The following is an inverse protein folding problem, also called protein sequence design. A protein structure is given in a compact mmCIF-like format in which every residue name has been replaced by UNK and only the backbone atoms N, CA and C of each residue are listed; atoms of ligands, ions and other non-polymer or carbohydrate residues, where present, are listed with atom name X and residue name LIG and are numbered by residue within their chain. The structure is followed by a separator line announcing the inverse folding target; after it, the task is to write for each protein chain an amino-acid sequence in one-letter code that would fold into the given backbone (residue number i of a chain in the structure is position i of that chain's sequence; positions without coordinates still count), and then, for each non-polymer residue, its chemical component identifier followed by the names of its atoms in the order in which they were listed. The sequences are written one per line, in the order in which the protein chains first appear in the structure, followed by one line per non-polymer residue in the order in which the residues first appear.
data_IF_102791649665
#
_entry.id   IF_102791649665
#
_cell.length_a   1.000
_cell.length_b   1.000
_cell.length_c   1.000
_cell.angle_alpha   90.00
_cell.angle_beta   90.00
_cell.angle_gamma   90.00
#
_symmetry.space_group_name_H-M   'P 1'
#
loop_
_entity.id
_entity.type
_entity.pdbx_description
1 polymer ?
#
# COMPACT_ATOMS: atom_id res chain seq x y z
N UNK A 1 -11.83 -1.15 -44.82
CA UNK A 1 -11.87 -2.43 -43.78
C UNK A 1 -12.33 -2.26 -42.72
N UNK A 2 -13.36 -2.88 -41.84
CA UNK A 2 -13.92 -2.50 -40.36
C UNK A 2 -12.76 -3.03 -39.81
N UNK A 3 -12.80 -2.41 -38.46
CA UNK A 3 -12.06 -3.27 -37.83
C UNK A 3 -13.06 -4.11 -37.02
N UNK A 4 -11.95 -5.07 -36.56
CA UNK A 4 -12.74 -6.56 -35.85
C UNK A 4 -13.65 -6.31 -34.32
N UNK A 5 -14.63 -6.37 -34.85
CA UNK A 5 -15.52 -6.12 -33.41
C UNK A 5 -15.19 -7.22 -32.07
N UNK A 6 -15.14 -6.50 -30.54
CA UNK A 6 -14.22 -7.23 -29.83
C UNK A 6 -15.06 -8.78 -30.00
N UNK A 7 -14.61 -9.36 -29.41
CA UNK A 7 -14.92 -10.65 -29.22
C UNK A 7 -16.48 -11.38 -28.45
N UNK A 8 -17.38 -11.72 -28.62
CA UNK A 8 -18.18 -12.44 -27.74
C UNK A 8 -17.27 -13.43 -26.63
N UNK A 9 -17.44 -13.07 -25.18
CA UNK A 9 -17.31 -13.60 -24.46
C UNK A 9 -17.25 -15.04 -24.52
N UNK A 10 -16.10 -15.55 -24.25
CA UNK A 10 -16.18 -17.40 -24.65
C UNK A 10 -17.06 -17.76 -23.48
N UNK A 11 -18.21 -18.76 -23.64
CA UNK A 11 -19.15 -19.23 -23.22
C UNK A 11 -18.11 -20.03 -22.55
N UNK A 12 -18.22 -20.13 -21.08
CA UNK A 12 -17.35 -21.65 -20.46
C UNK A 12 -18.45 -22.10 -19.75
N UNK A 13 -18.32 -23.64 -19.65
CA UNK A 13 -19.63 -24.34 -19.64
C UNK A 13 -18.77 -25.04 -18.25
N UNK A 14 -19.77 -24.86 -17.54
CA UNK A 14 -19.75 -25.81 -15.73
C UNK A 14 -20.61 -26.78 -16.34
N UNK A 15 -20.07 -27.75 -15.20
CA UNK A 15 -21.50 -28.71 -15.01
C UNK A 15 -22.15 -28.27 -13.57
N UNK A 16 -22.98 -28.41 -13.86
CA UNK A 16 -24.20 -27.73 -12.67
C UNK A 16 -24.24 -28.86 -11.93
N UNK A 17 -23.84 -30.20 -11.94
CA UNK A 17 -23.77 -31.05 -10.70
C UNK A 17 -22.51 -30.96 -10.27
N UNK A 18 -21.52 -30.30 -11.08
CA UNK A 18 -20.28 -30.19 -10.40
C UNK A 18 -20.37 -28.83 -9.19
N UNK A 19 -20.59 -27.95 -9.57
CA UNK A 19 -21.27 -26.94 -8.39
C UNK A 19 -21.70 -27.13 -7.70
N UNK A 20 -22.80 -28.27 -7.77
CA UNK A 20 -23.52 -28.47 -6.40
C UNK A 20 -22.58 -29.01 -5.64
N UNK A 21 -21.63 -30.35 -6.29
CA UNK A 21 -21.40 -31.28 -5.32
C UNK A 21 -20.24 -30.28 -4.46
N UNK A 22 -19.55 -29.51 -5.53
CA UNK A 22 -18.31 -28.42 -4.35
C UNK A 22 -18.67 -27.65 -3.58
N UNK A 23 -20.01 -26.79 -3.70
CA UNK A 23 -20.67 -26.14 -2.94
C UNK A 23 -21.12 -26.92 -1.61
N UNK A 24 -21.79 -27.98 -2.12
CA UNK A 24 -22.26 -28.90 -0.61
C UNK A 24 -20.71 -28.96 0.49
N UNK A 25 -19.28 -29.60 0.09
CA UNK A 25 -17.98 -29.80 0.50
C UNK A 25 -17.84 -28.52 1.53
N UNK A 26 -18.07 -27.31 0.43
CA UNK A 26 -18.27 -25.96 1.64
C UNK A 26 -18.66 -25.83 2.58
N UNK A 27 -20.06 -26.01 2.30
CA UNK A 27 -21.52 -25.64 2.80
C UNK A 27 -20.96 -26.36 4.35
N UNK A 28 -20.73 -28.08 4.34
CA UNK A 28 -20.60 -28.77 5.44
C UNK A 28 -19.57 -28.02 6.14
N UNK A 29 -17.99 -27.78 5.43
CA UNK A 29 -17.21 -27.49 6.08
C UNK A 29 -17.85 -25.87 7.04
N UNK A 30 -18.25 -24.97 6.37
CA UNK A 30 -18.90 -23.76 6.93
C UNK A 30 -19.44 -24.25 7.90
N UNK A 31 -20.72 -25.02 8.07
CA UNK A 31 -21.54 -25.28 8.92
C UNK A 31 -20.93 -25.79 10.46
N UNK A 32 -19.40 -26.70 10.56
CA UNK A 32 -18.57 -26.81 11.42
C UNK A 32 -18.11 -26.07 12.14
N UNK A 33 -17.69 -25.04 11.50
CA UNK A 33 -16.70 -23.50 11.71
C UNK A 33 -17.04 -22.90 12.36
N UNK A 34 -16.89 -22.94 13.89
CA UNK A 34 -17.05 -21.82 14.77
C UNK A 34 -17.34 -20.26 14.04
N UNK A 35 -18.12 -19.44 14.45
CA UNK A 35 -17.96 -17.96 13.87
C UNK A 35 -18.81 -17.10 15.16
N UNK A 36 -18.58 -16.40 15.53
CA UNK A 36 -18.43 -15.82 16.43
C UNK A 36 -18.92 -14.21 15.87
N UNK A 37 -20.23 -13.51 15.13
CA UNK A 37 -20.30 -12.20 14.69
C UNK A 37 -19.61 -11.07 16.03
N UNK A 38 -18.38 -10.34 14.75
CA UNK A 38 -18.65 -9.01 15.93
C UNK A 38 -19.26 -8.28 16.71
N UNK A 39 -19.20 -7.55 18.00
CA UNK A 39 -20.18 -6.94 18.62
C UNK A 39 -20.39 -5.83 17.56
N UNK A 40 -21.70 -6.00 17.34
CA UNK A 40 -22.92 -4.71 16.71
C UNK A 40 -22.92 -5.26 15.49
N UNK A 41 -22.80 -5.92 14.72
CA UNK A 41 -22.83 -6.60 13.62
C UNK A 41 -24.28 -6.66 13.28
N UNK A 42 -24.74 -5.86 12.16
CA UNK A 42 -26.26 -6.33 11.93
C UNK A 42 -26.58 -7.49 11.01
N UNK A 43 -25.25 -8.17 10.22
CA UNK A 43 -25.54 -9.03 9.78
C UNK A 43 -24.09 -10.60 9.79
N UNK A 44 -24.56 -11.51 9.31
CA UNK A 44 -23.43 -12.85 9.78
C UNK A 44 -22.73 -12.68 8.29
N UNK A 45 -21.33 -12.89 8.55
CA UNK A 45 -20.92 -12.70 7.28
C UNK A 45 -20.39 -14.35 6.60
N UNK A 46 -20.70 -14.99 7.80
CA UNK A 46 -20.70 -16.89 7.52
C UNK A 46 -22.16 -16.54 6.73
N UNK A 47 -22.91 -16.08 7.24
CA UNK A 47 -24.42 -16.19 6.40
C UNK A 47 -24.41 -15.52 4.75
N UNK A 48 -23.54 -14.75 5.11
CA UNK A 48 -23.34 -13.96 3.48
C UNK A 48 -22.55 -14.90 2.66
N UNK A 49 -21.62 -15.49 2.72
CA UNK A 49 -21.01 -16.58 2.32
C UNK A 49 -21.56 -17.73 2.13
N UNK A 50 -22.64 -18.36 3.28
CA UNK A 50 -23.46 -19.51 2.50
C UNK A 50 -24.76 -19.03 1.91
N UNK A 51 -24.83 -18.00 1.70
CA UNK A 51 -26.26 -17.81 0.43
C UNK A 51 -25.37 -17.28 -0.75
N UNK A 52 -24.63 -17.23 -0.65
CA UNK A 52 -23.57 -17.57 -2.43
C UNK A 52 -23.37 -18.85 -2.77
N UNK A 53 -23.62 -19.75 -2.17
CA UNK A 53 -23.16 -21.37 -2.51
C UNK A 53 -24.85 -21.84 -3.29
N UNK A 54 -24.43 -22.19 -4.12
CA UNK A 54 -25.95 -23.05 -4.95
C UNK A 54 -26.33 -23.61 -4.25
N UNK A 55 -27.90 -23.64 -4.05
CA UNK A 55 -28.13 -24.78 -3.42
C UNK A 55 -29.49 -25.67 -4.79
N UNK A 56 -29.97 -26.91 -4.09
CA UNK A 56 -30.38 -27.24 -5.33
C UNK A 56 -32.32 -27.07 -5.27
N UNK A 57 -32.40 -26.46 -4.86
CA UNK A 57 -34.06 -25.91 -4.54
C UNK A 57 -33.80 -24.75 -5.10
N UNK A 58 -33.27 -23.84 -5.66
CA UNK A 58 -33.65 -22.83 -6.48
C UNK A 58 -34.25 -23.12 -7.92
N UNK A 59 -35.42 -22.76 -7.90
CA UNK A 59 -36.15 -22.70 -9.44
C UNK A 59 -35.22 -21.60 -9.96
N UNK A 60 -35.20 -22.92 -11.51
CA UNK A 60 -34.39 -22.25 -12.39
C UNK A 60 -34.20 -20.65 -13.16
N UNK A 61 -35.12 -19.80 -12.30
CA UNK A 61 -35.14 -18.32 -12.47
C UNK A 61 -33.97 -17.25 -12.40
N UNK A 62 -33.36 -18.26 -11.64
CA UNK A 62 -31.67 -16.91 -11.94
C UNK A 62 -30.99 -17.79 -12.71
N UNK A 63 -30.33 -17.10 -13.72
CA UNK A 63 -29.96 -18.20 -14.65
C UNK A 63 -28.35 -18.57 -14.14
N UNK A 64 -28.30 -20.06 -14.43
CA UNK A 64 -26.80 -20.94 -14.76
C UNK A 64 -26.05 -19.49 -13.93
N UNK A 65 -25.77 -18.89 -14.92
CA UNK A 65 -24.22 -17.99 -14.91
C UNK A 65 -24.27 -17.43 -13.44
N UNK A 66 -25.55 -16.74 -12.92
CA UNK A 66 -25.43 -16.13 -11.93
C UNK A 66 -25.28 -17.33 -10.74
N UNK A 67 -25.59 -18.25 -10.78
CA UNK A 67 -24.69 -19.69 -9.89
C UNK A 67 -23.13 -19.56 -9.69
N UNK A 68 -22.88 -19.98 -10.91
CA UNK A 68 -21.42 -19.68 -10.84
C UNK A 68 -21.02 -18.62 -10.91
N UNK A 69 -21.07 -17.45 -10.61
CA UNK A 69 -20.51 -15.71 -10.35
C UNK A 69 -20.64 -16.20 -8.94
N UNK A 70 -21.93 -16.39 -8.02
CA UNK A 70 -21.95 -16.26 -6.53
C UNK A 70 -20.88 -17.36 -5.76
N UNK A 71 -21.37 -18.84 -6.79
CA UNK A 71 -19.83 -19.81 -6.37
C UNK A 71 -18.36 -19.54 -5.81
N UNK A 72 -18.05 -18.72 -7.38
CA UNK A 72 -16.64 -18.12 -7.64
C UNK A 72 -16.75 -17.18 -6.69
N UNK A 73 -17.33 -15.66 -6.16
CA UNK A 73 -17.36 -15.26 -5.33
C UNK A 73 -17.29 -15.81 -3.61
N UNK A 74 -17.81 -16.90 -3.44
CA UNK A 74 -18.05 -17.35 -2.61
C UNK A 74 -16.33 -18.11 -2.07
N UNK A 75 -15.69 -18.55 -2.82
CA UNK A 75 -14.73 -18.81 -2.99
C UNK A 75 -13.37 -18.31 -3.11
N UNK A 76 -13.59 -16.84 -3.58
CA UNK A 76 -12.48 -15.60 -3.66
C UNK A 76 -12.37 -15.35 -2.16
N UNK A 77 -13.60 -14.84 -1.31
CA UNK A 77 -13.95 -14.61 -0.27
C UNK A 77 -13.41 -15.44 0.66
N UNK A 78 -13.30 -16.61 0.74
CA UNK A 78 -12.77 -17.84 1.93
C UNK A 78 -11.76 -17.70 1.17
N UNK A 79 -10.95 -17.91 0.11
CA UNK A 79 -9.18 -17.76 -0.09
C UNK A 79 -8.36 -16.76 0.03
N UNK A 80 -9.70 -15.20 0.19
CA UNK A 80 -8.68 -14.19 0.31
C UNK A 80 -8.67 -14.42 1.96
N UNK A 81 -8.73 -14.48 2.91
CA UNK A 81 -8.78 -15.07 4.17
C UNK A 81 -7.23 -16.12 4.58
N UNK A 82 -6.72 -16.09 3.66
CA UNK A 82 -4.88 -16.63 3.62
C UNK A 82 -4.05 -15.32 3.97
N UNK A 83 -2.90 -15.56 4.74
CA UNK A 83 -2.66 -14.31 5.10
C UNK A 83 -3.70 -13.02 5.61
N UNK A 84 -4.16 -13.21 5.78
CA UNK A 84 -5.05 -11.86 6.56
C UNK A 84 -5.46 -11.77 7.69
N UNK A 85 -5.44 -10.79 8.47
CA UNK A 85 -5.08 -10.41 9.84
C UNK A 85 -6.83 -9.31 10.30
N UNK A 86 -7.22 -9.25 9.17
CA UNK A 86 -8.49 -8.38 9.67
C UNK A 86 -9.54 -9.48 10.47
N UNK A 87 -10.26 -9.10 11.38
CA UNK A 87 -11.12 -9.70 12.74
C UNK A 87 -12.07 -10.16 11.74
N UNK A 88 -12.47 -9.23 10.88
CA UNK A 88 -13.70 -9.88 9.94
C UNK A 88 -13.72 -11.29 9.47
N UNK A 89 -12.29 -11.92 9.05
CA UNK A 89 -12.30 -12.84 8.00
C UNK A 89 -11.13 -14.18 9.10
N UNK A 90 -10.74 -13.84 10.15
CA UNK A 90 -10.20 -14.22 11.03
C UNK A 90 -10.31 -15.75 11.65
N UNK A 91 -11.97 -16.28 11.47
CA UNK A 91 -12.44 -17.29 11.66
C UNK A 91 -12.07 -18.16 10.81
N UNK A 92 -12.21 -17.85 9.19
CA UNK A 92 -11.68 -18.50 8.40
C UNK A 92 -11.00 -19.45 8.81
N UNK A 93 -11.21 -21.04 8.73
CA UNK A 93 -9.97 -21.71 9.22
C UNK A 93 -9.33 -22.44 7.48
N UNK A 94 -7.87 -22.84 7.71
CA UNK A 94 -7.22 -23.36 7.39
C UNK A 94 -7.96 -24.15 5.93
N UNK A 95 -9.11 -24.79 6.81
CA UNK A 95 -9.65 -26.17 5.91
C UNK A 95 -10.76 -25.62 5.10
N UNK A 96 -11.45 -25.05 5.61
CA UNK A 96 -12.19 -23.20 4.35
C UNK A 96 -11.07 -23.01 3.13
N UNK A 97 -10.33 -22.43 4.32
CA UNK A 97 -9.07 -21.83 2.53
C UNK A 97 -8.50 -22.96 1.91
N UNK A 98 -8.51 -23.75 2.34
CA UNK A 98 -7.95 -25.53 1.43
C UNK A 98 -9.13 -25.96 0.34
N UNK A 99 -10.45 -26.02 0.80
CA UNK A 99 -11.42 -26.60 0.19
C UNK A 99 -12.06 -25.36 -0.55
N UNK A 100 -11.84 -24.13 -0.27
CA UNK A 100 -12.54 -23.01 -1.57
C UNK A 100 -11.31 -23.33 -2.62
N UNK A 101 -10.15 -23.31 -2.61
CA UNK A 101 -8.64 -23.40 -3.27
C UNK A 101 -8.97 -24.68 -4.40
N UNK A 102 -9.10 -25.99 -3.56
CA UNK A 102 -9.47 -27.12 -4.01
C UNK A 102 -10.77 -27.06 -5.22
N UNK A 103 -12.02 -26.27 -4.62
CA UNK A 103 -12.96 -26.53 -5.35
C UNK A 103 -12.84 -25.76 -6.63
N UNK A 104 -12.09 -24.40 -6.74
CA UNK A 104 -11.53 -23.52 -7.69
C UNK A 104 -10.66 -24.27 -9.00
N UNK A 105 -9.84 -25.26 -8.23
CA UNK A 105 -8.90 -25.85 -9.16
C UNK A 105 -9.68 -27.06 -9.87
N UNK A 106 -10.62 -27.68 -9.30
CA UNK A 106 -11.29 -28.82 -10.00
C UNK A 106 -12.55 -27.93 -10.68
N UNK A 107 -12.62 -26.70 -10.89
CA UNK A 107 -13.82 -25.96 -11.43
C UNK A 107 -12.99 -25.87 -12.94
N UNK A 108 -11.87 -25.60 -12.71
CA UNK A 108 -10.67 -24.81 -13.41
C UNK A 108 -10.54 -25.61 -14.75
N UNK A 109 -10.02 -27.24 -14.50
CA UNK A 109 -9.71 -28.59 -14.86
C UNK A 109 -11.17 -29.08 -15.65
N UNK A 110 -12.47 -28.24 -14.62
CA UNK A 110 -13.53 -29.03 -15.49
C UNK A 110 -14.33 -28.25 -16.59
N UNK A 111 -13.52 -26.91 -16.50
CA UNK A 111 -14.32 -26.09 -17.66
C UNK A 111 -13.03 -26.21 -18.81
N UNK A 112 -11.91 -27.20 -18.66
CA UNK A 112 -10.75 -27.29 -19.21
C UNK A 112 -9.86 -25.81 -19.81
N UNK A 113 -9.57 -24.89 -18.41
CA UNK A 113 -8.90 -23.82 -18.78
C UNK A 113 -7.74 -24.44 -18.33
N UNK A 114 -6.21 -23.92 -18.59
CA UNK A 114 -4.62 -24.16 -19.28
C UNK A 114 -4.52 -24.18 -17.71
N UNK A 115 -5.08 -23.11 -16.92
CA UNK A 115 -5.08 -22.70 -15.49
C UNK A 115 -5.49 -22.27 -14.52
N UNK A 116 -5.83 -22.13 -13.33
CA UNK A 116 -6.42 -20.88 -12.39
C UNK A 116 -6.74 -19.72 -12.60
N UNK A 117 -5.45 -19.56 -13.39
CA UNK A 117 -5.35 -17.48 -13.53
C UNK A 117 -5.98 -17.54 -15.04
N UNK A 118 -6.13 -17.87 -16.35
CA UNK A 118 -7.20 -18.06 -17.04
C UNK A 118 -8.55 -17.86 -16.70
N UNK A 119 -8.72 -19.01 -15.84
CA UNK A 119 -10.09 -19.00 -15.67
C UNK A 119 -10.48 -17.44 -14.61
N UNK A 120 -9.91 -17.24 -13.99
CA UNK A 120 -9.53 -15.86 -13.05
C UNK A 120 -9.95 -15.20 -14.51
N UNK A 121 -9.52 -14.49 -15.03
CA UNK A 121 -9.17 -13.59 -16.33
C UNK A 121 -10.65 -13.72 -17.15
N UNK A 122 -10.70 -15.19 -17.42
CA UNK A 122 -12.18 -15.59 -18.28
C UNK A 122 -13.48 -14.85 -17.19
N UNK A 123 -13.12 -15.12 -16.21
CA UNK A 123 -15.11 -14.10 -15.40
C UNK A 123 -14.82 -13.15 -14.71
N UNK A 124 -13.43 -12.27 -14.60
CA UNK A 124 -13.26 -11.34 -14.51
C UNK A 124 -14.45 -10.13 -14.95
N UNK A 125 -14.57 -10.12 -16.09
CA UNK A 125 -15.72 -9.09 -16.82
C UNK A 125 -16.88 -9.33 -16.26
N UNK A 126 -17.42 -10.46 -15.47
CA UNK A 126 -18.60 -10.88 -15.39
C UNK A 126 -18.38 -10.36 -13.86
N UNK A 127 -17.57 -11.14 -13.11
CA UNK A 127 -18.06 -11.25 -11.23
C UNK A 127 -17.46 -9.21 -11.03
N UNK A 128 -16.89 -8.72 -11.84
CA UNK A 128 -15.83 -7.44 -10.86
C UNK A 128 -16.78 -6.20 -11.16
N UNK A 129 -17.80 -6.45 -12.10
CA UNK A 129 -18.62 -5.30 -12.17
C UNK A 129 -19.86 -5.48 -10.56
N UNK A 130 -20.40 -6.67 -10.60
CA UNK A 130 -21.05 -6.91 -9.64
C UNK A 130 -20.74 -7.06 -8.17
N UNK A 131 -19.36 -7.02 -8.07
CA UNK A 131 -18.69 -6.71 -7.07
C UNK A 131 -18.56 -5.38 -6.94
N UNK A 132 -18.10 -4.51 -7.36
CA UNK A 132 -18.10 -3.40 -7.63
C UNK A 132 -19.36 -2.48 -7.35
N UNK A 133 -20.36 -2.95 -7.65
CA UNK A 133 -21.94 -2.72 -7.42
C UNK A 133 -22.27 -2.74 -5.79
N UNK A 134 -22.48 -3.83 -5.23
CA UNK A 134 -21.97 -3.73 -3.44
C UNK A 134 -21.30 -3.42 -2.86
N UNK A 135 -19.90 -2.54 -3.35
CA UNK A 135 -19.32 -2.14 -2.31
C UNK A 135 -19.71 -0.62 -2.64
N UNK A 136 -20.15 -0.17 -3.70
CA UNK A 136 -20.93 0.92 -4.13
C UNK A 136 -22.43 1.69 -3.47
N UNK A 137 -23.24 0.26 -3.42
CA UNK A 137 -24.76 0.46 -2.51
C UNK A 137 -23.94 1.20 -1.29
N UNK A 138 -23.50 0.84 -0.67
CA UNK A 138 -23.03 1.42 0.96
C UNK A 138 -21.95 2.73 1.04
N UNK A 139 -21.04 3.14 -0.13
CA UNK A 139 -20.60 4.26 -0.31
C UNK A 139 -21.12 5.42 0.23
N UNK A 140 -20.97 6.61 0.32
CA UNK A 140 -21.38 7.90 0.58
C UNK A 140 -21.45 8.81 -0.43
N UNK A 141 -22.33 9.08 -1.62
CA UNK A 141 -22.13 9.93 -2.83
C UNK A 141 -22.44 11.33 -2.15
N UNK A 142 -21.72 11.54 -2.83
CA UNK A 142 -21.38 13.44 -2.37
C UNK A 142 -21.98 14.06 -3.34
N UNK A 143 -22.49 13.86 -3.89
CA UNK A 143 -23.48 14.08 -5.16
C UNK A 143 -25.40 14.22 -4.89
N UNK A 144 -25.27 12.62 -4.38
CA UNK A 144 -27.15 12.75 -4.04
C UNK A 144 -27.25 13.72 -2.80
N UNK A 145 -28.27 14.40 -2.80
CA UNK A 145 -29.07 15.28 -1.94
C UNK A 145 -29.72 14.52 -0.92
N UNK A 146 -29.88 13.61 -1.07
CA UNK A 146 -30.65 12.39 0.08
C UNK A 146 -29.62 12.42 1.45
N UNK A 147 -29.74 12.58 2.39
CA UNK A 147 -29.18 12.74 3.64
C UNK A 147 -29.72 11.19 4.18
N UNK A 148 -29.32 10.21 4.29
CA UNK A 148 -29.66 9.16 3.92
C UNK A 148 -28.46 8.48 4.23
N UNK A 149 -27.74 8.23 5.99
CA UNK A 149 -26.49 7.86 6.25
C UNK A 149 -26.41 6.53 5.08
N UNK A 150 -25.55 6.68 4.81
CA UNK A 150 -24.90 5.34 4.07
C UNK A 150 -24.93 3.61 4.26
N UNK A 151 -24.83 3.61 5.89
CA UNK A 151 -25.32 2.68 6.32
C UNK A 151 -26.95 2.24 6.72
N UNK A 152 -27.85 2.76 6.30
CA UNK A 152 -29.06 2.92 6.26
C UNK A 152 -29.04 2.40 5.05
N UNK A 153 -28.44 2.48 4.01
CA UNK A 153 -28.88 1.36 1.89
C UNK A 153 -28.18 0.20 2.89
N UNK A 154 -27.33 0.10 3.06
CA UNK A 154 -26.92 -1.21 3.06
C UNK A 154 -25.57 -1.67 4.16
N UNK A 155 -25.93 -2.94 4.29
CA UNK A 155 -25.07 -3.11 5.82
C UNK A 155 -23.46 -3.36 5.17
N UNK A 156 -22.56 -2.37 6.21
CA UNK A 156 -21.56 -2.69 5.23
C UNK A 156 -20.63 -3.66 5.47
N UNK A 157 -20.98 -5.37 5.99
CA UNK A 157 -20.45 -6.14 5.62
C UNK A 157 -20.52 -7.17 4.42
N UNK A 158 -21.24 -6.72 3.72
CA UNK A 158 -21.22 -7.05 2.29
C UNK A 158 -20.33 -6.13 1.58
N UNK A 159 -20.06 -5.26 1.62
CA UNK A 159 -18.81 -4.14 1.00
C UNK A 159 -17.65 -4.39 1.39
N UNK A 160 -17.53 -4.97 2.70
CA UNK A 160 -16.31 -5.65 3.55
C UNK A 160 -15.99 -6.87 2.24
N UNK A 161 -17.05 -8.10 2.77
CA UNK A 161 -17.03 -9.21 1.84
C UNK A 161 -16.67 -8.75 0.52
N UNK A 162 -17.33 -8.02 -0.02
CA UNK A 162 -17.17 -7.70 -1.75
C UNK A 162 -15.66 -7.17 -2.20
N UNK A 163 -15.01 -6.70 -1.06
CA UNK A 163 -13.60 -5.73 -1.07
C UNK A 163 -12.71 -6.59 -1.03
N UNK A 164 -12.73 -7.99 0.12
CA UNK A 164 -11.52 -9.08 0.28
C UNK A 164 -12.17 -9.91 -1.27
N UNK A 165 -13.26 -10.33 -1.88
CA UNK A 165 -13.23 -10.72 -2.83
C UNK A 165 -12.65 -9.93 -4.03
N UNK A 166 -12.66 -8.54 -4.26
CA UNK A 166 -12.08 -8.13 -5.11
C UNK A 166 -10.58 -7.95 -5.05
N UNK A 167 -9.95 -7.83 -3.41
CA UNK A 167 -8.49 -8.10 -3.42
C UNK A 167 -7.70 -9.13 -4.08
N UNK A 168 -8.58 -10.70 -3.30
CA UNK A 168 -8.16 -12.08 -4.49
C UNK A 168 -8.16 -12.05 -6.00
N UNK A 169 -9.04 -11.51 -6.70
CA UNK A 169 -9.68 -11.83 -7.61
C UNK A 169 -8.40 -10.92 -8.60
N UNK A 170 -7.90 -9.58 -8.17
CA UNK A 170 -6.95 -9.10 -8.68
C UNK A 170 -5.81 -9.64 -8.64
N UNK A 171 -5.06 -10.00 -7.21
CA UNK A 171 -4.30 -10.50 -6.61
C UNK A 171 -3.90 -12.03 -7.51
N UNK A 172 -4.67 -12.80 -8.50
CA UNK A 172 -4.79 -13.75 -9.31
C UNK A 172 -3.77 -13.72 -10.65
N UNK A 173 -4.34 -12.54 -10.86
CA UNK A 173 -4.25 -12.21 -12.38
C UNK A 173 -2.63 -11.06 -12.21
N UNK A 174 -1.36 -11.95 -13.07
CA UNK A 174 -0.04 -11.19 -13.25
C UNK A 174 0.23 -10.60 -14.55
N UNK A 175 1.41 -9.63 -14.42
CA UNK A 175 1.88 -9.32 -15.46
C UNK A 175 2.29 -10.33 -16.71
N UNK A 176 1.50 -10.09 -18.45
CA UNK A 176 0.99 -9.22 -18.32
C UNK A 176 0.04 -8.89 -18.70
N UNK A 177 -1.14 -9.73 -18.23
CA UNK A 177 -2.58 -9.43 -18.56
C UNK A 177 -3.53 -8.69 -17.58
N UNK A 178 -3.10 -8.32 -16.42
CA UNK A 178 -3.58 -7.53 -15.59
C UNK A 178 -3.48 -6.13 -16.09
N UNK A 179 -2.64 -5.53 -17.27
CA UNK A 179 -2.51 -4.53 -18.03
C UNK A 179 -3.99 -4.28 -19.09
N UNK A 180 -4.09 -5.72 -19.71
CA UNK A 180 -5.39 -5.72 -20.60
C UNK A 180 -6.86 -5.24 -19.60
N UNK A 181 -6.83 -5.51 -18.29
CA UNK A 181 -7.82 -5.42 -17.59
C UNK A 181 -7.70 -4.90 -16.93
N UNK A 182 -6.99 -3.47 -16.64
CA UNK A 182 -7.02 -2.21 -16.01
C UNK A 182 -8.55 -1.39 -15.98
N UNK A 183 -9.44 -1.35 -17.13
CA UNK A 183 -10.42 -1.16 -17.80
C UNK A 183 -11.48 -1.60 -16.61
N UNK A 184 -11.81 -2.75 -15.97
CA UNK A 184 -12.63 -3.05 -15.13
C UNK A 184 -12.10 -3.00 -13.59
N UNK A 185 -10.61 -3.36 -13.73
CA UNK A 185 -10.05 -3.22 -12.01
C UNK A 185 -10.17 -1.82 -11.50
N UNK A 186 -9.38 -0.79 -12.08
CA UNK A 186 -9.23 0.38 -11.85
C UNK A 186 -10.55 0.83 -10.98
N UNK A 187 -12.03 0.91 -11.82
CA UNK A 187 -12.92 1.40 -11.22
C UNK A 187 -13.25 0.73 -10.18
N UNK A 188 -13.45 -0.66 -10.13
CA UNK A 188 -13.44 -1.15 -8.66
C UNK A 188 -12.62 -0.53 -7.38
N UNK A 189 -11.34 -0.83 -7.81
CA UNK A 189 -10.45 -0.38 -6.80
C UNK A 189 -10.71 1.26 -6.47
N UNK A 190 -10.67 2.07 -7.09
CA UNK A 190 -11.32 3.84 -6.73
C UNK A 190 -12.43 3.59 -6.20
N UNK A 191 -13.48 2.76 -6.17
CA UNK A 191 -14.92 2.61 -5.95
C UNK A 191 -14.70 2.39 -4.28
N UNK A 192 -13.75 1.15 -4.08
CA UNK A 192 -12.80 0.86 -2.18
C UNK A 192 -12.02 1.78 -1.95
N UNK A 193 -11.52 2.48 -2.49
CA UNK A 193 -10.99 3.49 -1.64
C UNK A 193 -11.96 4.90 -1.41
N UNK A 194 -12.82 5.56 -2.34
CA UNK A 194 -14.06 5.76 -1.78
C UNK A 194 -14.84 5.53 -1.27
N UNK A 195 -14.68 4.40 -0.58
CA UNK A 195 -15.72 3.60 0.56
C UNK A 195 -14.93 4.58 1.99
N UNK A 196 -16.03 4.62 3.10
CA UNK A 196 -15.97 5.03 4.17
C UNK A 196 -15.33 3.89 5.23
N UNK A 197 -15.56 2.87 4.85
CA UNK A 197 -14.90 1.87 5.79
C UNK A 197 -13.43 1.47 5.95
N UNK A 198 -12.78 2.01 6.56
CA UNK A 198 -11.11 1.80 6.62
C UNK A 198 -11.00 0.34 6.11
N UNK A 199 -11.51 -0.96 6.35
CA UNK A 199 -11.31 -2.31 6.15
C UNK A 199 -11.42 -2.33 4.20
N UNK A 200 -13.09 -1.86 4.12
CA UNK A 200 -12.90 -1.63 2.73
C UNK A 200 -11.78 -1.04 1.51
N UNK A 201 -10.92 -0.13 2.18
CA UNK A 201 -10.24 0.82 1.45
C UNK A 201 -9.35 0.10 1.76
N UNK A 202 -8.85 -0.52 2.67
CA UNK A 202 -7.59 -1.47 3.05
C UNK A 202 -7.37 -1.90 2.08
N UNK A 203 -8.71 -3.03 1.62
CA UNK A 203 -8.32 -4.28 0.52
C UNK A 203 -8.02 -3.62 -0.92
N UNK A 204 -8.74 -2.14 -0.86
CA UNK A 204 -8.34 -1.18 -1.97
C UNK A 204 -6.96 -0.86 -2.17
N UNK A 205 -6.79 -0.14 -1.27
CA UNK A 205 -5.14 -0.23 -1.04
C UNK A 205 -4.28 -1.32 -1.23
N UNK A 206 -3.94 -2.63 -1.09
CA UNK A 206 -3.54 -3.94 -0.93
C UNK A 206 -3.61 -4.33 -2.81
N UNK A 207 -4.96 -4.07 -3.27
CA UNK A 207 -5.16 -4.19 -5.07
C UNK A 207 -4.50 -3.16 -5.19
N UNK A 208 -4.50 -1.83 -5.60
CA UNK A 208 -3.75 -0.85 -5.91
C UNK A 208 -1.81 -1.50 -6.28
N UNK A 209 -1.39 -1.93 -4.78
CA UNK A 209 0.20 -2.22 -4.33
C UNK A 209 -0.30 -3.41 -5.27
N UNK A 210 -0.51 -4.11 -5.53
CA UNK A 210 -0.82 -4.93 -6.46
C UNK A 210 -0.71 -5.25 -7.93
N UNK A 211 -1.35 -4.12 -8.52
CA UNK A 211 -1.66 -3.51 -9.53
C UNK A 211 -0.26 -2.66 -10.11
N UNK A 212 -0.32 -1.56 -9.12
CA UNK A 212 1.65 -1.59 -9.52
C UNK A 212 2.71 -1.91 -9.55
N UNK A 213 2.77 -3.18 -9.37
CA UNK A 213 3.72 -4.22 -9.20
C UNK A 213 3.19 -5.38 -10.45
N UNK A 214 2.51 -5.34 -10.58
CA UNK A 214 2.14 -6.07 -11.93
C UNK A 214 1.57 -5.48 -13.27
N UNK A 215 1.76 -4.76 -13.48
CA UNK A 215 1.16 -3.54 -14.63
C UNK A 215 2.61 -2.77 -15.12
N UNK A 216 2.93 -2.46 -16.18
CA UNK A 216 3.71 -1.53 -16.63
C UNK A 216 3.18 0.24 -16.73
N UNK A 217 4.40 1.01 -16.51
CA UNK A 217 4.34 2.43 -16.28
C UNK A 217 3.02 2.95 -17.53
N UNK A 218 2.93 2.38 -18.13
CA UNK A 218 2.77 3.41 -19.47
C UNK A 218 1.09 3.26 -20.07
N UNK A 219 0.88 1.63 -19.19
CA UNK A 219 -0.70 1.08 -19.27
C UNK A 219 -1.73 1.57 -17.93
N UNK A 220 -0.52 2.21 -16.66
CA UNK A 220 -0.85 2.61 -15.05
C UNK A 220 -1.22 4.43 -15.60
N UNK A 221 -0.26 5.07 -16.80
CA UNK A 221 -0.49 6.23 -17.04
C UNK A 221 -1.77 6.95 -17.94
N UNK A 222 -2.61 6.11 -18.10
CA UNK A 222 -4.03 6.04 -18.70
C UNK A 222 -4.75 6.58 -17.65
N UNK A 223 -4.23 6.20 -16.27
CA UNK A 223 -5.41 6.62 -14.98
C UNK A 223 -4.65 7.77 -14.01
N UNK A 224 -3.97 7.98 -14.67
CA UNK A 224 -2.59 9.15 -13.29
C UNK A 224 -4.04 10.07 -12.40
N UNK A 225 -4.64 10.80 -13.38
CA UNK A 225 -5.79 11.83 -12.53
C UNK A 225 -6.20 11.24 -11.66
N UNK A 226 -7.27 10.05 -11.86
CA UNK A 226 -8.02 9.86 -10.90
C UNK A 226 -7.16 8.72 -9.73
N UNK A 227 -6.67 7.96 -10.30
CA UNK A 227 -5.57 7.76 -8.89
C UNK A 227 -4.90 8.17 -7.78
N UNK A 228 -4.33 9.17 -8.74
CA UNK A 228 -3.15 10.22 -7.54
C UNK A 228 -4.24 10.93 -6.85
N UNK A 229 -5.22 11.66 -7.52
CA UNK A 229 -6.38 12.37 -6.89
C UNK A 229 -6.79 11.76 -5.31
N UNK A 230 -7.56 10.44 -6.09
CA UNK A 230 -7.61 9.39 -4.86
C UNK A 230 -6.63 9.10 -3.52
N UNK A 231 -5.50 8.75 -4.02
CA UNK A 231 -4.77 8.89 -2.96
C UNK A 231 -4.27 10.30 -2.34
N UNK A 232 -4.31 11.28 -2.77
CA UNK A 232 -4.24 12.54 -2.06
C UNK A 232 -5.49 13.36 -1.11
N UNK A 233 -6.82 12.18 -1.63
CA UNK A 233 -7.88 12.44 -0.55
C UNK A 233 -8.09 11.75 0.37
N UNK A 234 -7.20 10.43 0.24
CA UNK A 234 -7.30 9.45 1.77
C UNK A 234 -5.91 9.91 2.68
N UNK A 235 -5.10 10.66 1.98
CA UNK A 235 -3.46 10.49 2.68
C UNK A 235 -4.01 11.65 4.52
N UNK A 236 -5.22 12.35 4.14
CA UNK A 236 -5.63 13.20 5.23
C UNK A 236 -6.44 12.07 6.28
N UNK A 237 -7.46 11.52 5.75
CA UNK A 237 -8.74 10.59 5.94
C UNK A 237 -8.61 9.35 6.06
N UNK A 238 -7.63 8.71 5.97
CA UNK A 238 -7.69 7.38 6.66
C UNK A 238 -6.38 7.51 7.44
N UNK A 239 -6.72 8.13 8.82
CA UNK A 239 -5.32 8.06 9.48
C UNK A 239 -4.83 6.70 10.57
N UNK A 240 -6.48 5.22 10.45
CA UNK A 240 -5.61 4.20 10.69
C UNK A 240 -5.14 3.42 9.57
N UNK A 241 -4.93 3.60 8.57
CA UNK A 241 -4.51 3.26 7.50
C UNK A 241 -2.94 4.14 6.88
N UNK A 242 -2.94 4.58 7.66
CA UNK A 242 -0.94 5.31 7.23
C UNK A 242 -0.50 4.31 6.93
N UNK A 243 0.48 3.25 6.98
CA UNK A 243 1.22 3.01 6.54
C UNK A 243 0.69 2.40 5.04
N UNK A 244 -0.32 1.89 4.66
CA UNK A 244 -0.96 1.30 3.54
C UNK A 244 -0.91 3.00 2.56
N UNK A 245 -1.32 3.87 3.65
CA UNK A 245 -1.73 5.21 2.34
C UNK A 245 -0.13 5.58 1.91
N UNK A 246 0.67 5.83 2.62
CA UNK A 246 2.14 6.00 2.56
C UNK A 246 2.33 5.21 1.17
N UNK A 247 2.58 3.71 1.38
CA UNK A 247 3.05 2.53 0.76
C UNK A 247 2.30 2.52 -0.75
N UNK A 248 0.64 2.94 -0.76
CA UNK A 248 0.24 2.53 -2.41
C UNK A 248 0.46 4.12 -2.91
N UNK A 249 0.26 5.35 -2.31
CA UNK A 249 1.08 6.49 -2.82
C UNK A 249 2.24 6.77 -3.29
N UNK A 250 3.30 6.31 -2.60
CA UNK A 250 4.72 6.46 -2.88
C UNK A 250 4.80 5.67 -4.35
N UNK A 251 3.96 4.57 -4.53
CA UNK A 251 3.92 3.80 -5.24
C UNK A 251 3.40 3.87 -6.96
N UNK A 252 2.19 4.53 -6.76
CA UNK A 252 1.28 5.50 -7.92
C UNK A 252 2.01 6.26 -8.31
N UNK A 253 2.27 7.32 -7.31
CA UNK A 253 2.98 8.54 -7.70
C UNK A 253 4.42 8.11 -8.53
N UNK A 254 5.36 7.22 -7.77
CA UNK A 254 6.58 7.27 -9.13
C UNK A 254 6.36 6.10 -10.09
N UNK A 255 5.53 5.19 -10.19
CA UNK A 255 5.21 4.49 -11.34
C UNK A 255 4.19 5.42 -12.30
N UNK A 256 3.74 6.11 -12.14
CA UNK A 256 2.58 7.12 -12.79
C UNK A 256 3.77 8.18 -13.42
N UNK A 257 4.32 9.03 -12.25
CA UNK A 257 5.16 9.79 -13.08
C UNK A 257 6.49 9.83 -13.42
N UNK A 258 7.06 8.61 -13.25
CA UNK A 258 8.26 7.88 -13.48
C UNK A 258 9.48 9.18 -13.19
N UNK A 259 10.00 9.64 -14.68
CA UNK A 259 11.42 10.57 -14.47
C UNK A 259 10.81 12.41 -14.86
N UNK A 260 9.52 12.18 -14.13
CA UNK A 260 8.71 13.66 -14.39
C UNK A 260 9.05 14.39 -12.85
N UNK A 261 10.10 14.84 -12.70
CA UNK A 261 10.65 15.51 -11.21
C UNK A 261 9.10 17.29 -11.18
N UNK A 262 8.95 17.68 -11.96
CA UNK A 262 8.05 18.61 -12.15
C UNK A 262 6.75 18.41 -12.26
N UNK A 263 6.47 17.30 -12.07
CA UNK A 263 5.08 17.16 -11.91
C UNK A 263 4.11 17.82 -10.74
N UNK A 264 2.99 18.49 -10.50
CA UNK A 264 2.49 18.81 -9.48
C UNK A 264 2.26 18.06 -8.72
N UNK A 265 1.92 16.75 -9.36
CA UNK A 265 1.59 15.72 -8.55
C UNK A 265 2.39 15.38 -7.23
N UNK A 266 4.25 15.56 -7.48
CA UNK A 266 5.02 15.41 -6.15
C UNK A 266 4.76 16.60 -5.30
N UNK A 267 4.54 18.00 -5.57
CA UNK A 267 4.14 18.84 -4.55
C UNK A 267 2.89 18.56 -3.85
N UNK A 268 1.77 18.54 -4.42
CA UNK A 268 0.79 17.82 -3.72
C UNK A 268 0.64 17.09 -2.89
N UNK A 269 0.80 16.06 -3.50
CA UNK A 269 0.95 14.78 -2.53
C UNK A 269 1.87 14.82 -1.01
N UNK A 270 3.12 15.22 -1.63
CA UNK A 270 4.08 15.05 -0.43
C UNK A 270 3.42 16.73 0.87
N UNK A 271 3.33 17.65 0.00
CA UNK A 271 2.29 18.88 0.74
C UNK A 271 1.22 17.93 1.78
N UNK A 272 0.26 16.82 1.30
CA UNK A 272 -0.50 16.01 2.37
C UNK A 272 0.13 15.55 3.47
N UNK A 273 0.93 14.84 2.73
CA UNK A 273 1.89 13.61 3.74
C UNK A 273 2.58 14.46 4.29
N UNK A 274 3.17 15.30 4.40
CA UNK A 274 4.16 16.64 5.34
C UNK A 274 3.02 17.26 6.30
N UNK A 275 2.02 17.34 5.74
CA UNK A 275 0.71 18.16 6.43
C UNK A 275 0.41 17.62 7.94
N UNK A 276 0.05 15.58 7.44
CA UNK A 276 -0.58 14.95 8.30
C UNK A 276 0.42 14.69 8.86
N UNK A 277 2.06 14.88 9.22
CA UNK A 277 2.53 14.11 9.94
C UNK A 277 3.06 15.48 10.49
N UNK A 278 3.36 16.55 10.78
CA UNK A 278 3.36 17.91 11.45
C UNK A 278 2.40 17.97 12.16
N UNK A 279 0.70 17.53 12.16
CA UNK A 279 -0.11 17.99 12.99
C UNK A 279 0.49 16.49 13.99
N UNK A 280 1.21 15.62 13.97
CA UNK A 280 1.35 14.39 14.83
C UNK A 280 2.78 14.04 15.13
N UNK A 281 3.46 14.97 15.27
CA UNK A 281 5.23 14.83 15.07
C UNK A 281 5.89 13.39 15.70
N UNK A 282 5.28 13.30 17.03
CA UNK A 282 5.83 12.28 18.04
C UNK A 282 5.04 10.81 17.72
N UNK A 283 4.32 10.77 16.65
CA UNK A 283 3.64 9.64 16.83
C UNK A 283 4.13 8.58 16.02
N UNK A 284 5.21 7.49 16.40
CA UNK A 284 5.93 6.78 15.93
C UNK A 284 5.93 5.65 14.59
N UNK A 285 4.70 5.12 15.29
CA UNK A 285 4.03 4.08 13.97
C UNK A 285 3.68 5.45 12.39
N UNK A 286 3.57 6.40 12.58
CA UNK A 286 3.34 7.18 11.83
C UNK A 286 4.76 7.90 10.86
N UNK A 287 5.72 8.03 11.77
CA UNK A 287 7.38 8.71 11.20
C UNK A 287 7.63 7.16 10.98
N UNK A 288 7.61 5.85 11.11
CA UNK A 288 8.30 4.72 10.75
C UNK A 288 7.94 4.49 9.25
N UNK A 289 6.85 4.60 9.22
CA UNK A 289 5.85 4.25 7.83
C UNK A 289 6.40 4.88 6.71
N UNK A 290 6.49 6.67 7.17
CA UNK A 290 6.90 7.80 5.86
C UNK A 290 8.21 7.18 5.85
N UNK A 291 9.06 7.76 6.69
CA UNK A 291 10.89 7.21 6.05
C UNK A 291 10.79 5.88 5.68
N UNK A 292 10.19 4.81 5.77
CA UNK A 292 10.69 3.69 5.24
C UNK A 292 10.20 3.68 3.95
N UNK A 293 9.13 4.49 3.10
CA UNK A 293 8.31 4.31 1.94
C UNK A 293 8.58 5.30 1.53
N UNK A 294 9.26 6.92 1.61
CA UNK A 294 9.46 8.22 0.84
C UNK A 294 10.27 7.80 0.07
N UNK A 295 11.66 7.13 0.15
CA UNK A 295 12.76 7.55 -0.75
C UNK A 295 12.79 7.61 -1.83
N UNK A 296 12.29 6.83 -2.50
CA UNK A 296 11.58 6.65 -4.09
C UNK A 296 11.01 8.23 -4.54
N UNK A 297 10.40 8.62 -3.67
CA UNK A 297 9.93 10.46 -3.68
C UNK A 297 10.70 10.83 -4.35
N UNK A 298 11.71 11.07 -3.20
CA UNK A 298 12.78 11.74 -3.14
C UNK A 298 13.70 11.84 -4.65
N UNK A 299 13.98 10.22 -4.89
CA UNK A 299 15.24 10.06 -6.42
C UNK A 299 14.26 10.62 -7.37
N UNK A 300 12.95 10.34 -7.32
CA UNK A 300 12.62 11.16 -8.63
C UNK A 300 12.47 12.63 -8.51
N UNK A 301 12.06 13.37 -7.29
CA UNK A 301 12.05 14.55 -7.17
C UNK A 301 13.61 15.36 -7.25
N UNK A 302 14.81 14.55 -6.72
CA UNK A 302 16.15 15.25 -6.77
C UNK A 302 16.34 16.81 -6.06
N UNK A 303 16.85 17.25 -7.19
CA UNK A 303 17.21 18.79 -6.61
C UNK A 303 15.92 19.81 -6.05
N UNK A 304 14.46 19.24 -6.71
CA UNK A 304 12.83 19.68 -6.13
C UNK A 304 13.00 19.83 -4.78
N UNK A 305 13.15 18.68 -4.01
CA UNK A 305 13.10 18.66 -2.69
C UNK A 305 13.77 19.94 -1.93
N UNK A 306 14.30 20.47 -2.62
CA UNK A 306 14.73 22.04 -2.01
C UNK A 306 13.53 23.03 -1.65
N UNK A 307 12.65 22.34 -2.16
CA UNK A 307 11.10 23.29 -2.09
C UNK A 307 10.42 22.98 -0.96
N UNK A 308 10.58 21.95 0.06
CA UNK A 308 10.25 21.08 0.83
C UNK A 308 11.52 20.98 2.05
N UNK A 309 12.30 21.28 1.98
CA UNK A 309 13.69 21.37 2.79
C UNK A 309 13.03 22.17 4.39
N UNK A 310 12.16 23.06 4.15
CA UNK A 310 11.88 23.50 5.67
C UNK A 310 11.02 22.56 6.64
N UNK A 311 10.18 21.82 5.96
CA UNK A 311 9.29 21.48 6.69
C UNK A 311 9.96 20.17 6.86
N UNK A 312 10.90 19.35 5.95
CA UNK A 312 11.22 18.17 6.13
C UNK A 312 12.53 17.92 7.62
N UNK A 313 13.37 19.26 7.30
CA UNK A 313 14.25 19.26 8.18
C UNK A 313 13.94 20.23 9.66
N UNK A 314 12.61 20.54 9.96
CA UNK A 314 12.17 20.50 11.00
C UNK A 314 11.48 19.34 11.66
N UNK A 315 11.31 18.11 10.92
CA UNK A 315 10.54 16.94 11.54
C UNK A 315 12.05 16.53 11.30
N UNK A 316 12.94 16.62 10.79
CA UNK A 316 14.25 15.43 10.96
C UNK A 316 14.99 15.96 12.05
N UNK A 317 14.94 17.14 12.67
CA UNK A 317 15.41 17.44 13.55
C UNK A 317 15.03 17.75 15.02
N UNK A 318 13.58 16.88 14.52
CA UNK A 318 12.54 16.28 16.02
C UNK A 318 13.03 15.21 15.66
N UNK A 319 13.08 14.37 15.02
CA UNK A 319 13.07 12.82 14.82
C UNK A 319 14.58 11.84 15.06
N UNK A 320 15.44 12.99 14.63
CA UNK A 320 16.72 12.61 15.03
C UNK A 320 17.37 12.39 16.54
N UNK A 321 16.31 12.93 17.49
CA UNK A 321 16.67 12.82 18.69
C UNK A 321 15.78 11.90 19.45
N UNK A 322 14.22 11.05 18.41
CA UNK A 322 13.67 10.28 19.22
C UNK A 322 14.01 9.47 19.99
N UNK A 323 13.13 8.65 20.80
CA UNK A 323 13.53 7.78 21.81
C UNK A 323 14.03 6.58 21.14
N UNK A 324 13.28 5.89 20.16
CA UNK A 324 13.09 4.93 19.55
C UNK A 324 14.35 4.82 18.16
N UNK A 325 15.14 3.83 18.15
CA UNK A 325 16.52 3.49 17.35
C UNK A 325 15.86 3.52 16.12
N UNK A 326 14.94 3.09 15.64
CA UNK A 326 14.50 2.76 14.26
C UNK A 326 14.41 4.12 13.60
N UNK A 327 13.08 4.94 14.15
CA UNK A 327 13.07 6.44 13.64
C UNK A 327 14.55 6.86 13.41
N UNK A 328 15.85 7.04 14.10
CA UNK A 328 16.68 7.84 14.38
C UNK A 328 17.59 7.20 12.96
N UNK A 329 17.29 5.76 12.66
CA UNK A 329 18.29 4.96 11.22
C UNK A 329 17.86 5.49 10.27
N UNK A 330 16.36 5.41 10.29
CA UNK A 330 15.43 5.70 8.68
C UNK A 330 16.02 7.15 8.62
N UNK A 331 15.93 8.60 9.97
CA UNK A 331 16.02 9.31 9.70
C UNK A 331 17.35 9.87 8.76
N UNK A 332 18.43 9.30 9.76
CA UNK A 332 19.91 9.10 8.51
C UNK A 332 20.01 8.79 7.33
N UNK A 333 18.87 7.95 7.02
CA UNK A 333 19.21 7.35 5.87
C UNK A 333 18.74 8.34 4.89
N UNK A 334 17.27 8.31 5.06
CA UNK A 334 16.61 9.91 4.47
C UNK A 334 17.38 11.01 4.14
N UNK A 335 18.21 11.46 5.48
CA UNK A 335 19.45 12.57 5.31
C UNK A 335 20.07 12.12 3.93
N UNK A 336 21.23 11.15 4.12
CA UNK A 336 21.66 10.88 3.39
C UNK A 336 21.30 11.47 1.91
N UNK A 337 19.98 10.40 1.71
CA UNK A 337 20.00 10.36 0.47
C UNK A 337 19.66 12.07 -0.13
N UNK A 338 18.68 12.72 0.55
CA UNK A 338 18.45 14.00 0.36
C UNK A 338 19.96 14.93 0.34
N UNK A 339 20.90 14.61 0.86
CA UNK A 339 22.47 15.36 1.05
C UNK A 339 22.51 15.14 -0.50
N UNK A 340 22.83 13.32 -1.02
CA UNK A 340 23.22 12.75 -2.32
C UNK A 340 22.67 13.87 -3.49
N UNK A 341 21.22 13.89 -3.55
CA UNK A 341 20.54 14.51 -4.36
C UNK A 341 20.84 16.16 -4.90
N UNK A 342 20.58 16.70 -3.54
CA UNK A 342 20.50 18.45 -3.42
C UNK A 342 22.48 18.73 -3.11
N UNK A 343 23.03 18.26 -2.86
CA UNK A 343 24.34 18.56 -2.49
C UNK A 343 24.18 19.81 -1.39
N UNK A 344 22.75 19.92 -0.52
CA UNK A 344 23.01 20.62 0.84
C UNK A 344 23.22 22.32 -0.01
N UNK A 345 22.57 22.31 -1.23
CA UNK A 345 22.69 24.34 -1.71
C UNK A 345 22.46 24.81 -1.22
N UNK A 346 23.34 25.78 -0.85
CA UNK A 346 22.72 27.13 -0.11
C UNK A 346 21.53 26.77 0.95
N UNK A 347 21.98 25.93 1.71
CA UNK A 347 20.67 25.24 2.70
C UNK A 347 21.48 26.27 4.19
N UNK A 348 20.06 26.98 4.26
CA UNK A 348 20.35 27.94 6.25
C UNK A 348 20.47 25.98 6.97
N UNK A 349 19.99 25.54 6.69
CA UNK A 349 19.78 23.88 7.48
C UNK A 349 21.24 23.69 7.72
N UNK A 350 22.00 23.59 7.49
CA UNK A 350 23.91 23.24 6.98
C UNK A 350 24.57 23.36 8.31
N UNK A 351 24.77 24.26 9.06
CA UNK A 351 25.51 24.32 10.32
C UNK A 351 24.78 23.50 11.23
N UNK A 352 23.26 23.63 11.50
CA UNK A 352 22.52 23.21 12.53
C UNK A 352 22.30 21.71 12.32
N UNK A 353 22.83 21.22 10.88
CA UNK A 353 22.64 19.69 10.41
C UNK A 353 24.08 19.20 11.44
N UNK A 354 25.53 19.24 11.33
CA UNK A 354 26.41 19.62 12.01
C UNK A 354 26.36 19.52 13.22
N UNK A 355 25.55 19.91 13.89
CA UNK A 355 25.14 20.21 15.54
C UNK A 355 24.53 19.19 15.92
N UNK A 356 23.36 19.30 15.08
CA UNK A 356 22.46 18.19 15.63
C UNK A 356 23.11 16.63 15.42
N UNK A 357 23.96 16.26 14.39
CA UNK A 357 24.86 15.05 14.19
C UNK A 357 25.95 14.80 15.27
N UNK A 358 26.56 15.94 15.83
CA UNK A 358 27.20 16.26 16.56
C UNK A 358 27.06 16.07 18.33
N UNK A 359 25.34 16.07 18.53
CA UNK A 359 24.68 16.38 19.64
C UNK A 359 24.44 14.48 19.42
N UNK A 360 23.35 14.00 18.29
CA UNK A 360 23.35 12.57 18.66
C UNK A 360 24.34 11.94 18.62
N UNK A 361 25.57 11.93 18.21
CA UNK A 361 27.16 10.97 18.45
C UNK A 361 27.08 10.93 19.93
N UNK A 362 27.09 12.45 20.92
CA UNK A 362 27.12 11.98 22.24
C UNK A 362 25.47 11.42 22.99
N UNK A 363 25.20 11.77 22.25
CA UNK A 363 23.93 11.04 22.71
C UNK A 363 23.58 8.88 22.64
N UNK A 364 24.41 8.78 21.36
CA UNK A 364 24.69 7.07 21.31
C UNK A 364 25.29 6.60 22.57
N UNK A 365 25.68 7.07 23.16
CA UNK A 365 26.44 6.77 24.42
C UNK A 365 25.57 6.20 25.18
N UNK A 366 24.53 6.26 25.89
CA UNK A 366 23.42 5.45 26.47
C UNK A 366 22.68 4.42 26.03
N UNK A 367 22.95 4.65 24.35
CA UNK A 367 21.97 3.75 23.16
C UNK A 367 22.63 2.05 23.23
N UNK A 368 21.89 1.17 22.96
CA UNK A 368 21.92 -0.06 23.18
C UNK A 368 22.56 -0.73 22.03
N UNK A 369 22.09 0.27 20.74
CA UNK A 369 23.10 -0.27 19.77
C UNK A 369 24.00 1.27 18.74
N UNK A 370 24.70 1.41 19.60
CA UNK A 370 25.82 2.66 19.92
C UNK A 370 26.65 2.18 18.23
N UNK A 371 27.12 1.50 18.04
CA UNK A 371 28.11 1.46 16.94
C UNK A 371 27.55 1.32 15.64
N UNK A 372 26.51 0.98 14.86
CA UNK A 372 26.33 0.95 13.86
C UNK A 372 25.19 2.71 13.60
N UNK A 373 25.04 3.49 14.93
CA UNK A 373 24.09 4.70 14.58
C UNK A 373 25.55 5.65 14.60
N UNK A 374 26.80 5.85 15.45
CA UNK A 374 27.84 6.32 14.98
C UNK A 374 28.90 6.13 13.48
N UNK A 375 29.03 4.77 12.84
CA UNK A 375 29.20 4.83 11.62
C UNK A 375 28.33 5.84 11.11
N UNK A 376 26.90 5.35 10.85
CA UNK A 376 26.00 6.40 10.13
C UNK A 376 26.42 7.58 10.15
N UNK A 377 26.34 8.29 11.62
CA UNK A 377 26.80 9.11 11.66
C UNK A 377 27.84 9.87 11.12
N UNK A 378 28.91 9.07 11.47
CA UNK A 378 30.49 9.77 10.58
C UNK A 378 29.88 9.62 9.39
N UNK A 379 29.81 8.79 8.59
CA UNK A 379 29.27 8.80 7.27
C UNK A 379 28.70 9.70 6.17
N UNK A 380 27.58 10.26 7.37
CA UNK A 380 26.82 11.09 6.90
C UNK A 380 27.72 12.72 7.30
N UNK A 381 28.46 12.84 8.18
CA UNK A 381 29.58 13.91 8.33
C UNK A 381 30.57 14.00 7.15
N UNK A 382 31.05 13.12 6.91
CA UNK A 382 32.32 12.39 5.78
C UNK A 382 31.70 13.33 4.42
N UNK A 383 29.94 12.73 4.46
CA UNK A 383 29.26 13.87 3.23
C UNK A 383 29.19 14.96 3.09
N UNK A 384 28.93 15.33 4.56
CA UNK A 384 28.66 16.81 4.12
C UNK A 384 30.13 17.62 4.21
N UNK A 385 31.34 16.88 4.53
CA UNK A 385 32.45 17.50 4.52
C UNK A 385 32.80 17.75 3.29
N UNK A 386 32.21 16.89 2.41
CA UNK A 386 32.43 16.18 0.71
C UNK A 386 31.70 17.77 -0.32
N UNK A 387 30.59 17.83 0.79
CA UNK A 387 29.74 18.87 -0.16
C UNK A 387 29.68 20.31 0.15
N UNK A 388 31.05 20.48 0.98
CA UNK A 388 30.94 21.76 2.06
C UNK A 388 32.08 22.55 2.20
N UNK A 389 33.27 21.71 1.60
CA UNK A 389 34.61 21.80 2.32
C UNK A 389 35.09 23.35 3.53
N UNK A 390 35.44 23.85 2.97
CA UNK A 390 35.89 25.10 4.23
C UNK A 390 34.43 25.50 5.26
N UNK A 391 33.21 25.78 4.31
CA UNK A 391 31.77 25.84 5.31
C UNK A 391 31.80 24.76 6.08
N UNK A 392 31.84 23.49 5.82
CA UNK A 392 32.03 22.74 7.17
C UNK A 392 33.12 22.34 7.92
N UNK A 393 34.15 22.83 7.99
CA UNK A 393 35.42 22.99 8.67
C UNK A 393 35.03 23.75 9.58
N UNK A 394 34.51 25.25 9.30
CA UNK A 394 33.91 26.34 9.91
C UNK A 394 32.90 25.96 10.96
N UNK A 395 31.83 25.20 10.43
CA UNK A 395 30.65 24.58 11.64
C UNK A 395 31.39 23.80 12.63
N UNK A 396 32.56 22.69 11.84
CA UNK A 396 33.03 21.73 12.32
C UNK A 396 34.18 22.16 13.58
N UNK A 397 34.85 23.31 13.46
CA UNK A 397 35.84 23.64 14.52
C UNK A 397 35.52 24.24 15.82
N UNK A 398 34.23 24.43 16.37
CA UNK A 398 33.63 24.69 17.91
C UNK A 398 33.43 23.52 18.20
N UNK A 399 33.93 22.16 17.49
CA UNK A 399 33.45 21.16 18.31
C UNK A 399 34.81 19.81 18.77
N UNK A 400 36.00 20.80 17.63
CA UNK A 400 37.33 19.96 18.02
C UNK A 400 37.69 20.12 19.21
N UNK A 401 37.63 21.02 20.27
CA UNK A 401 38.27 21.23 21.51
C UNK A 401 36.93 20.35 22.63
N UNK A 402 36.06 19.95 21.98
CA UNK A 402 35.15 19.18 23.25
C UNK A 402 36.00 17.48 23.40
N UNK A 403 35.90 17.45 24.58
CA UNK A 403 36.66 16.26 25.32
C UNK A 403 36.25 14.78 25.03
N UNK A 404 34.54 15.00 24.74
CA UNK A 404 33.64 14.18 24.78
C UNK A 404 32.97 13.64 23.73
N UNK A 405 34.20 14.43 22.40
CA UNK A 405 33.86 14.23 20.87
C UNK A 405 35.29 13.88 20.75
N UNK A 406 36.12 13.17 21.52
CA UNK A 406 37.77 13.34 20.80
C UNK A 406 37.88 11.85 20.18
N UNK A 407 36.88 10.23 20.66
CA UNK A 407 36.77 9.43 19.66
C UNK A 407 36.28 9.59 18.36
N UNK A 408 35.08 10.13 18.38
CA UNK A 408 34.59 11.11 17.14
C UNK A 408 35.10 11.75 15.71
N UNK A 409 35.93 12.57 16.51
CA UNK A 409 36.84 13.08 15.85
C UNK A 409 38.09 12.19 15.19
N UNK A 410 38.22 11.55 15.83
CA UNK A 410 39.94 10.15 15.22
C UNK A 410 38.98 9.43 14.61
N UNK A 411 37.69 9.12 14.45
CA UNK A 411 37.02 7.96 13.87
C UNK A 411 36.70 9.10 12.16
N UNK A 412 36.07 10.12 12.53
CA UNK A 412 35.83 11.32 11.15
C UNK A 412 37.32 11.21 10.66
N UNK A 413 38.61 11.45 10.97
CA UNK A 413 39.69 11.56 10.31
C UNK A 413 40.28 10.59 9.73
N UNK A 414 40.07 9.10 10.29
CA UNK A 414 40.61 7.93 9.98
C UNK A 414 39.53 7.80 8.76
N UNK A 415 38.24 7.92 8.82
CA UNK A 415 37.52 7.76 7.58
C UNK A 415 37.01 8.50 6.13
N UNK A 416 37.76 9.79 6.70
CA UNK A 416 38.14 10.58 5.72
C UNK A 416 39.16 10.54 4.94
N UNK A 417 40.25 10.17 5.59
CA UNK A 417 42.06 9.48 4.77
C UNK A 417 41.22 8.48 4.18
N UNK A 418 40.93 7.18 4.32
CA UNK A 418 40.13 5.75 3.83
C UNK A 418 39.73 6.24 2.99
N UNK A 419 38.61 7.19 2.77
CA UNK A 419 38.17 7.27 1.70
C UNK A 419 38.82 8.36 0.71
N UNK A 420 39.87 8.64 1.14
CA UNK A 420 40.87 9.96 -0.07
C UNK A 420 41.47 8.52 -0.73
N UNK A 421 42.30 7.71 0.11
CA UNK A 421 42.81 6.95 -1.15
C UNK A 421 41.99 5.23 -1.95
N UNK A 422 40.34 5.84 -1.86
CA UNK A 422 39.90 4.82 -2.78
C UNK A 422 39.94 5.73 -4.04
N UNK A 423 39.91 6.80 -4.18
CA UNK A 423 39.78 8.04 -5.49
C UNK A 423 41.05 7.66 -6.34
N UNK A 424 40.88 6.68 -7.46
CA UNK A 424 42.15 6.95 -8.43
C UNK A 424 42.08 8.38 -9.03
#
# INVERSE_FOLDING_TARGET
MAAPTAGEPQCYYFPRALLLRLSESIRETLSRTPYAPPEGASVSIKSILESLLPSGDREAQEGFRKEVREFFLCCAALASAEGDESPTLFWVTKDLIFASKSALRELSRAASFESEQEMVIGLLPDVLPAVKGVIKESCVDTEEEDVIAASAKAPVAYAIVAAHQFRWLVSQVAYPDLGKLLWLVIPCALTSLDHWSAEVKEQGMVSFIHIVKNVNSAELGWYEEAVLDVCCRNIPAADELWDRVVEVSVLLLTSTQQTNPRSPWFERMLNEMLGHLERQPFKMERRIAWLAQIEPVFNVMGLFILAHFRRIFNLFFQWMHADDEKTIILVLERLKTIVKLTWIRKSPYFERLVDELTLLYKETAVRNNREPLRIQILQLLVLLQRCKGSEFEKAWDKHKNDPDLTMMISSFNNLMNDTLQQVP
#
